data_IF_966712603067
#
_entry.id   IF_966712603067
#
_cell.length_a   1.000
_cell.length_b   1.000
_cell.length_c   1.000
_cell.angle_alpha   90.00
_cell.angle_beta   90.00
_cell.angle_gamma   90.00
#
_symmetry.space_group_name_H-M   'P 1'
#
loop_
_entity.id
_entity.type
_entity.pdbx_description
1 polymer ?
#
# COMPACT_ATOMS: atom_id res chain seq x y z
N UNK A 1 -17.03 -16.12 11.39
CA UNK A 1 -17.19 -15.15 10.35
C UNK A 1 -17.53 -13.59 10.79
N UNK A 2 -17.07 -12.43 10.94
CA UNK A 2 -17.31 -11.03 11.49
C UNK A 2 -18.42 -10.87 10.09
N UNK A 3 -19.19 -10.20 10.19
CA UNK A 3 -20.20 -9.61 8.99
C UNK A 3 -19.12 -8.49 8.41
N UNK A 4 -18.13 -7.87 9.24
CA UNK A 4 -16.87 -7.75 7.93
C UNK A 4 -16.03 -8.36 7.22
N UNK A 5 -15.78 -9.75 8.10
CA UNK A 5 -14.95 -10.46 6.87
C UNK A 5 -15.54 -10.89 5.27
N UNK A 6 -17.38 -10.95 5.60
CA UNK A 6 -17.90 -10.98 4.49
C UNK A 6 -18.21 -10.36 3.62
N UNK A 7 -17.69 -8.82 4.00
CA UNK A 7 -16.94 -7.94 3.20
C UNK A 7 -16.17 -8.14 2.73
N UNK A 8 -14.61 -8.47 3.40
CA UNK A 8 -13.55 -7.97 2.97
C UNK A 8 -12.97 -9.38 2.16
N UNK A 9 -14.06 -10.44 2.22
CA UNK A 9 -14.07 -12.11 1.12
C UNK A 9 -14.41 -11.12 -0.17
N UNK A 10 -15.44 -10.77 -0.31
CA UNK A 10 -16.22 -9.98 -1.77
C UNK A 10 -15.21 -9.51 -2.17
N UNK A 11 -14.81 -8.17 -1.44
CA UNK A 11 -13.87 -7.74 -1.77
C UNK A 11 -12.27 -8.47 -2.51
N UNK A 12 -11.51 -9.59 -1.83
CA UNK A 12 -10.30 -10.29 -2.11
C UNK A 12 -10.84 -10.70 -3.64
N UNK A 13 -12.27 -11.52 -3.92
CA UNK A 13 -12.62 -12.01 -5.08
C UNK A 13 -13.14 -11.48 -6.61
N UNK A 14 -13.47 -10.13 -5.77
CA UNK A 14 -13.78 -8.75 -6.71
C UNK A 14 -13.31 -7.29 -6.08
N UNK A 15 -12.36 -7.40 -6.23
CA UNK A 15 -12.25 -6.20 -5.48
C UNK A 15 -12.44 -4.60 -6.47
N UNK A 16 -12.99 -4.53 -7.64
CA UNK A 16 -13.14 -3.61 -8.50
C UNK A 16 -14.62 -3.29 -8.28
N UNK A 17 -15.27 -4.10 -7.73
CA UNK A 17 -16.68 -4.17 -7.13
C UNK A 17 -16.87 -2.43 -6.54
N UNK A 18 -16.89 -1.32 -7.47
CA UNK A 18 -17.57 -0.29 -6.74
C UNK A 18 -18.95 0.00 -6.06
N UNK A 19 -19.88 -1.43 -6.60
CA UNK A 19 -21.43 -1.19 -5.81
C UNK A 19 -20.81 -2.12 -4.35
N UNK A 20 -20.42 -2.94 -3.94
CA UNK A 20 -19.57 -3.77 -2.76
C UNK A 20 -19.03 -2.76 -2.10
N UNK A 21 -18.77 -1.60 -2.73
CA UNK A 21 -17.65 -0.92 -1.82
C UNK A 21 -18.63 0.26 -1.09
N UNK A 22 -19.16 0.25 -1.80
CA UNK A 22 -20.43 1.55 -1.41
C UNK A 22 -21.56 0.55 -0.35
N UNK A 23 -21.47 -0.44 -0.71
CA UNK A 23 -22.91 -0.82 0.41
C UNK A 23 -21.71 -0.62 1.63
N UNK A 24 -20.47 -1.28 1.52
CA UNK A 24 -19.60 -1.53 2.80
C UNK A 24 -19.29 0.10 3.61
N UNK A 25 -19.53 0.93 2.98
CA UNK A 25 -19.45 2.29 3.34
C UNK A 25 -20.51 2.63 3.94
N UNK A 26 -21.64 2.26 3.76
CA UNK A 26 -22.94 2.55 4.48
C UNK A 26 -22.79 1.37 5.47
N UNK A 27 -22.21 0.65 5.21
CA UNK A 27 -22.78 -0.27 6.78
C UNK A 27 -21.85 0.22 7.59
N UNK A 28 -20.10 0.91 7.29
CA UNK A 28 -19.53 1.03 8.23
C UNK A 28 -19.81 2.21 9.15
N UNK A 29 -20.87 3.57 8.33
CA UNK A 29 -21.40 4.31 8.78
C UNK A 29 -22.24 4.03 9.94
N UNK A 30 -23.23 2.92 9.52
CA UNK A 30 -23.77 2.07 10.68
C UNK A 30 -23.59 1.96 11.71
N UNK A 31 -22.41 1.43 11.95
CA UNK A 31 -21.34 0.72 13.00
C UNK A 31 -21.61 2.33 14.37
N UNK A 32 -21.18 3.59 13.78
CA UNK A 32 -21.17 4.77 14.17
C UNK A 32 -19.66 5.19 15.18
N UNK A 33 -18.88 4.17 15.02
CA UNK A 33 -17.93 4.32 15.67
C UNK A 33 -17.14 4.89 14.76
N UNK A 34 -15.20 5.68 15.36
CA UNK A 34 -15.01 6.75 14.62
C UNK A 34 -13.61 5.83 13.48
N UNK A 35 -13.55 4.59 13.96
CA UNK A 35 -12.39 3.60 13.12
C UNK A 35 -13.42 3.14 11.79
N UNK A 36 -14.59 2.87 12.19
CA UNK A 36 -15.78 2.61 11.31
C UNK A 36 -16.47 3.59 9.94
N UNK A 37 -16.48 4.96 10.58
CA UNK A 37 -16.48 6.13 9.84
C UNK A 37 -14.99 6.49 8.90
N UNK A 38 -13.86 6.61 9.62
CA UNK A 38 -13.04 6.44 8.74
C UNK A 38 -12.33 5.36 7.42
N UNK A 39 -12.74 4.58 7.79
CA UNK A 39 -12.70 3.82 6.68
C UNK A 39 -13.61 3.72 5.59
N UNK A 40 -14.74 4.53 6.32
CA UNK A 40 -16.38 4.63 5.20
C UNK A 40 -16.26 5.93 4.02
N UNK A 41 -14.93 7.11 5.15
CA UNK A 41 -14.54 7.62 4.21
C UNK A 41 -13.25 7.52 3.29
N UNK A 42 -12.24 6.75 3.55
CA UNK A 42 -11.46 6.48 3.04
C UNK A 42 -12.23 5.16 1.35
N UNK A 43 -12.78 4.53 1.54
CA UNK A 43 -13.64 3.84 0.51
C UNK A 43 -14.12 4.93 -0.56
N UNK A 44 -15.02 6.19 -0.12
CA UNK A 44 -15.94 7.05 -0.79
C UNK A 44 -14.77 7.74 -1.60
N UNK A 45 -13.96 8.03 -0.56
CA UNK A 45 -12.67 9.17 -1.66
C UNK A 45 -12.14 8.83 -2.73
N UNK A 46 -11.78 7.35 -1.69
CA UNK A 46 -10.88 6.59 -3.23
C UNK A 46 -11.63 6.77 -4.75
N UNK A 47 -12.88 5.86 -4.55
CA UNK A 47 -13.69 5.59 -5.73
C UNK A 47 -14.69 7.38 -6.00
N UNK A 48 -14.31 8.28 -5.48
CA UNK A 48 -14.28 9.85 -5.89
C UNK A 48 -13.17 9.82 -6.95
N UNK A 49 -11.81 10.11 -6.32
CA UNK A 49 -10.70 10.34 -6.67
C UNK A 49 -10.42 9.99 -8.72
N UNK A 50 -10.92 9.02 -9.31
CA UNK A 50 -11.22 8.32 -10.73
C UNK A 50 -11.97 9.37 -11.17
N UNK A 51 -12.99 10.22 -10.80
CA UNK A 51 -14.71 10.81 -11.61
C UNK A 51 -13.30 12.52 -11.37
N UNK A 52 -12.60 12.81 -10.38
CA UNK A 52 -12.15 13.90 -10.53
C UNK A 52 -11.31 14.30 -12.14
N UNK A 53 -10.87 15.67 -12.42
CA UNK A 53 -9.90 15.77 -13.62
C UNK A 53 -8.78 15.22 -13.24
N UNK A 54 -7.79 14.71 -14.45
CA UNK A 54 -6.74 13.73 -14.35
C UNK A 54 -5.64 14.87 -14.04
N UNK A 55 -5.94 16.42 -14.55
CA UNK A 55 -4.78 17.56 -14.22
C UNK A 55 -4.64 17.33 -12.54
N UNK A 56 -3.77 18.04 -12.68
CA UNK A 56 -3.34 18.91 -10.82
C UNK A 56 -4.42 19.78 -10.60
N UNK A 57 -5.61 19.52 -10.15
CA UNK A 57 -6.19 20.29 -9.56
C UNK A 57 -6.37 20.49 -7.91
N UNK A 58 -7.06 21.26 -7.34
CA UNK A 58 -6.41 21.46 -5.83
C UNK A 58 -7.35 20.56 -5.26
N UNK A 59 -8.51 20.36 -5.78
CA UNK A 59 -9.99 19.30 -5.21
C UNK A 59 -9.34 17.82 -5.32
N UNK A 60 -8.37 17.42 -6.52
CA UNK A 60 -7.85 16.29 -6.38
C UNK A 60 -6.84 15.89 -5.64
N UNK A 61 -5.82 16.91 -5.52
CA UNK A 61 -4.98 17.11 -4.42
C UNK A 61 -5.09 16.61 -2.76
N UNK A 62 -6.20 17.51 -2.73
CA UNK A 62 -6.83 17.67 -1.19
C UNK A 62 -7.24 15.88 -0.92
N UNK A 63 -8.30 15.55 -2.13
CA UNK A 63 -8.47 14.06 -2.00
C UNK A 63 -7.39 13.41 -1.73
N UNK A 64 -6.18 13.17 -2.69
CA UNK A 64 -5.15 12.27 -2.60
C UNK A 64 -4.38 12.81 -1.02
N UNK A 65 -3.82 13.99 -0.35
CA UNK A 65 -3.82 14.19 0.67
C UNK A 65 -4.95 13.30 1.94
N UNK A 66 -5.96 13.84 1.50
CA UNK A 66 -6.94 12.95 2.68
C UNK A 66 -6.95 11.12 2.68
N UNK A 67 -6.50 10.60 1.41
CA UNK A 67 -6.75 9.00 1.56
C UNK A 67 -4.68 9.18 2.62
N UNK A 68 -4.32 9.70 2.40
CA UNK A 68 -2.68 9.48 2.73
C UNK A 68 -2.92 9.77 4.20
N UNK A 69 -3.71 10.32 4.76
CA UNK A 69 -3.57 10.97 5.78
C UNK A 69 -4.75 9.72 6.83
N UNK A 70 -5.72 9.56 6.11
CA UNK A 70 -6.37 8.40 6.39
C UNK A 70 -5.57 6.77 6.82
N UNK A 71 -4.74 6.44 5.65
CA UNK A 71 -4.17 5.26 5.37
C UNK A 71 -2.80 5.33 6.20
N UNK A 72 -2.58 6.35 6.85
CA UNK A 72 -1.41 6.35 8.26
C UNK A 72 -1.88 6.08 9.43
N UNK A 73 -3.69 5.49 9.78
CA UNK A 73 -3.80 5.18 10.76
C UNK A 73 -4.95 4.17 10.93
N UNK A 74 -5.41 3.87 9.43
CA UNK A 74 -6.28 2.74 9.69
C UNK A 74 -4.90 1.25 9.60
N UNK A 75 -5.74 0.16 9.99
CA UNK A 75 -5.34 -1.32 9.81
C UNK A 75 -4.80 -1.12 8.77
N UNK A 76 -2.99 -2.02 8.94
CA UNK A 76 -2.41 -2.23 7.48
C UNK A 76 -2.90 -3.66 6.64
N UNK A 77 -3.89 -3.87 7.21
CA UNK A 77 -4.58 -5.83 7.02
C UNK A 77 -5.24 -5.26 6.19
N UNK A 78 -6.25 -4.70 6.64
CA UNK A 78 -7.19 -3.82 5.83
C UNK A 78 -7.13 -3.23 4.43
N UNK A 79 -6.39 -2.18 4.79
CA UNK A 79 -5.57 -1.28 3.62
C UNK A 79 -4.83 -2.44 2.64
N UNK A 80 -4.44 -3.18 2.37
CA UNK A 80 -4.11 -4.59 1.36
C UNK A 80 -5.50 -5.10 0.77
N UNK A 81 -6.33 -5.12 1.36
CA UNK A 81 -7.55 -5.76 0.52
C UNK A 81 -8.01 -4.65 -0.30
N UNK A 82 -8.47 -3.91 0.50
CA UNK A 82 -9.52 -2.54 0.04
C UNK A 82 -8.88 -1.70 -0.80
N UNK A 83 -7.23 -1.19 -0.60
CA UNK A 83 -6.67 0.11 -1.52
C UNK A 83 -6.65 -0.40 -3.37
N UNK A 84 -6.66 0.86 -4.27
CA UNK A 84 -6.39 0.99 -5.34
C UNK A 84 -5.38 1.47 -5.34
N UNK A 85 -4.06 0.87 -6.25
CA UNK A 85 -2.82 1.23 -5.82
C UNK A 85 -2.20 0.76 -7.59
N UNK A 86 -1.21 1.83 -7.58
CA UNK A 86 -0.14 1.57 -8.70
C UNK A 86 0.49 0.65 -8.22
N UNK A 87 1.07 -0.13 -9.62
CA UNK A 87 2.15 -1.24 -9.56
C UNK A 87 3.54 -0.70 -9.64
N UNK A 88 4.38 -0.38 -8.54
CA UNK A 88 5.38 -0.18 -9.30
C UNK A 88 6.98 -1.33 -9.54
N UNK A 89 8.15 -0.92 -9.94
CA UNK A 89 9.43 -1.74 -10.00
C UNK A 89 8.49 -3.04 -11.19
N UNK A 90 7.88 -3.03 -11.89
CA UNK A 90 7.24 -3.72 -12.43
C UNK A 90 7.61 -3.09 -14.10
N UNK A 91 8.54 -4.00 -14.97
CA UNK A 91 8.85 -3.90 -16.09
C UNK A 91 10.63 -3.90 -16.67
N UNK A 92 11.71 -4.09 -15.25
CA UNK A 92 12.88 -4.52 -15.18
C UNK A 92 13.26 -5.12 -16.74
N UNK A 93 12.56 -5.86 -17.12
CA UNK A 93 12.57 -6.93 -18.26
C UNK A 93 11.96 -7.18 -19.65
N UNK A 94 11.45 -6.26 -19.00
CA UNK A 94 10.51 -5.82 -20.92
C UNK A 94 9.91 -4.19 -21.05
N UNK A 95 10.20 -4.03 -22.47
CA UNK A 95 9.91 -2.88 -23.57
C UNK A 95 8.46 -2.07 -22.78
N UNK A 96 7.78 -2.88 -22.00
CA UNK A 96 6.15 -2.48 -21.69
C UNK A 96 6.21 -2.33 -20.14
N UNK A 97 5.40 -0.96 -19.92
CA UNK A 97 5.23 -0.91 -18.33
C UNK A 97 3.78 -1.42 -18.30
N UNK A 98 3.62 -2.96 -17.29
CA UNK A 98 2.33 -3.25 -16.73
C UNK A 98 1.38 -2.07 -16.75
N UNK A 99 0.62 -2.09 -17.23
CA UNK A 99 -0.88 -1.23 -16.57
C UNK A 99 -1.85 -1.48 -15.87
N UNK A 100 -1.58 -2.74 -15.24
CA UNK A 100 -2.28 -3.38 -14.12
C UNK A 100 -2.31 -2.28 -12.90
N UNK A 101 -3.10 -2.86 -12.05
CA UNK A 101 -3.08 -2.49 -10.41
C UNK A 101 -3.42 -3.00 -9.48
N UNK A 102 -3.13 -3.15 -8.35
CA UNK A 102 -3.22 -3.71 -7.34
C UNK A 102 -4.05 -4.48 -7.70
N UNK A 103 -5.06 -3.93 -7.47
CA UNK A 103 -7.00 -4.45 -7.12
C UNK A 103 -6.87 -5.42 -8.32
N UNK A 104 -6.38 -5.24 -9.78
CA UNK A 104 -7.20 -6.05 -10.72
C UNK A 104 -6.08 -7.52 -10.54
N UNK A 105 -5.36 -7.22 -9.56
CA UNK A 105 -4.40 -8.79 -9.52
C UNK A 105 -5.21 -10.17 -9.00
N UNK A 106 -4.87 -10.85 -8.71
CA UNK A 106 -5.30 -12.73 -8.76
C UNK A 106 -4.79 -12.67 -7.37
N UNK A 107 -5.88 -12.86 -6.35
CA UNK A 107 -5.53 -12.72 -4.79
C UNK A 107 -4.24 -14.34 -4.61
N UNK A 108 -4.14 -14.42 -3.39
CA UNK A 108 -3.21 -15.74 -3.39
C UNK A 108 -3.87 -15.76 -1.86
N UNK A 109 -3.44 -16.78 -0.85
CA UNK A 109 -3.34 -17.40 0.41
C UNK A 109 -2.75 -15.77 1.24
N UNK A 110 -2.24 -15.37 0.83
CA UNK A 110 -1.91 -13.89 1.58
C UNK A 110 -2.62 -12.62 0.97
N UNK A 111 -3.06 -11.87 1.77
CA UNK A 111 -3.67 -10.75 1.64
C UNK A 111 -2.79 -9.61 0.92
N UNK A 112 -1.12 -9.92 1.58
CA UNK A 112 -0.29 -9.21 1.18
C UNK A 112 0.26 -9.28 -0.14
N UNK A 113 0.27 -10.46 -0.94
CA UNK A 113 0.79 -11.13 -2.04
C UNK A 113 -0.86 -11.22 -3.37
N UNK A 114 -0.20 -11.05 -4.24
CA UNK A 114 -1.11 -10.75 -5.08
C UNK A 114 -0.43 -11.78 -6.54
N UNK A 115 -1.24 -12.14 -7.59
CA UNK A 115 -0.49 -12.79 -8.58
C UNK A 115 -0.40 -11.72 -10.15
N UNK A 116 -0.04 -11.39 -10.78
CA UNK A 116 -0.36 -10.68 -12.24
C UNK A 116 0.22 -11.30 -12.89
N UNK A 117 -1.14 -12.03 -13.61
CA UNK A 117 -1.20 -12.75 -15.02
C UNK A 117 -0.53 -12.15 -16.41
N UNK A 118 -0.38 -10.90 -16.29
CA UNK A 118 0.67 -10.32 -17.13
C UNK A 118 1.99 -10.22 -17.49
N UNK A 119 2.69 -9.96 -15.61
CA UNK A 119 4.09 -9.90 -16.29
C UNK A 119 4.15 -11.51 -15.49
N UNK A 120 3.84 -12.48 -15.01
CA UNK A 120 3.71 -13.64 -14.25
C UNK A 120 4.28 -13.62 -13.22
N UNK A 121 4.29 -13.02 -12.27
CA UNK A 121 4.67 -12.59 -10.88
C UNK A 121 4.03 -12.16 -9.58
N UNK A 122 4.75 -12.25 -8.75
CA UNK A 122 4.14 -12.04 -7.68
C UNK A 122 4.26 -10.51 -7.03
N UNK A 123 3.21 -10.07 -6.73
CA UNK A 123 3.11 -8.28 -6.26
C UNK A 123 2.79 -8.37 -4.75
N UNK A 124 3.87 -7.45 -4.58
CA UNK A 124 3.72 -7.55 -2.37
C UNK A 124 3.49 -6.40 -2.22
N UNK A 125 2.22 -6.03 -1.24
CA UNK A 125 1.73 -5.01 -0.89
C UNK A 125 2.70 -4.63 0.55
N UNK A 126 3.43 -3.63 0.49
CA UNK A 126 4.74 -2.90 1.44
C UNK A 126 3.65 -1.97 2.14
N UNK A 127 3.88 -1.88 3.53
CA UNK A 127 3.06 -0.79 4.20
C UNK A 127 4.32 -0.42 4.96
N UNK A 128 5.74 -0.78 4.43
CA UNK A 128 6.70 0.16 5.02
C UNK A 128 7.65 0.42 3.43
N UNK A 129 8.16 1.79 3.13
CA UNK A 129 9.43 1.96 2.71
C UNK A 129 10.08 0.58 2.42
N UNK A 130 10.68 0.52 3.93
CA UNK A 130 11.48 -0.71 4.13
C UNK A 130 11.63 -1.46 3.34
N UNK A 131 10.42 -2.38 3.46
CA UNK A 131 10.05 -3.54 3.05
C UNK A 131 9.47 -3.24 1.16
N UNK A 132 8.96 -1.98 1.00
CA UNK A 132 8.93 -1.65 -0.33
C UNK A 132 10.14 -1.74 -1.35
N UNK A 133 11.64 -0.87 -0.52
CA UNK A 133 12.64 -1.18 -0.94
C UNK A 133 13.09 -2.87 -1.08
N UNK A 134 12.71 -3.31 -0.13
CA UNK A 134 13.24 -5.02 -0.06
C UNK A 134 13.35 -5.72 -1.24
N UNK A 135 11.46 -5.79 -1.70
CA UNK A 135 11.30 -6.21 -2.47
C UNK A 135 11.60 -5.63 -3.92
N UNK A 136 11.73 -4.20 -4.04
CA UNK A 136 12.29 -3.80 -5.58
C UNK A 136 13.78 -4.06 -5.61
N UNK A 137 14.31 -3.82 -4.78
CA UNK A 137 15.85 -4.59 -4.85
C UNK A 137 15.73 -6.27 -5.04
N UNK A 138 15.06 -7.00 -5.27
CA UNK A 138 15.09 -7.86 -5.18
C UNK A 138 14.65 -8.38 -6.60
N UNK A 139 13.89 -7.42 -6.86
CA UNK A 139 13.66 -7.77 -8.54
C UNK A 139 11.39 -7.82 -8.35
N UNK A 140 11.43 -8.08 -7.71
CA UNK A 140 9.96 -8.09 -7.21
C UNK A 140 9.15 -6.52 -7.39
N UNK A 141 7.95 -7.02 -7.65
CA UNK A 141 7.01 -5.61 -7.88
C UNK A 141 6.38 -5.66 -6.83
N UNK A 142 5.78 -3.99 -6.69
CA UNK A 142 5.56 -3.62 -5.32
C UNK A 142 4.24 -2.98 -5.47
N UNK A 143 2.81 -2.91 -4.38
CA UNK A 143 2.59 -1.72 -4.62
C UNK A 143 2.49 -1.07 -2.80
N UNK A 144 3.18 -0.19 -2.95
CA UNK A 144 3.04 0.56 -1.80
C UNK A 144 1.77 1.43 -1.21
N UNK A 145 1.90 1.29 0.25
CA UNK A 145 0.55 1.91 0.96
C UNK A 145 0.88 3.34 0.83
N UNK A 146 -0.63 3.89 0.68
CA UNK A 146 -1.29 5.75 0.59
C UNK A 146 0.00 6.01 1.61
N UNK A 147 -0.32 5.61 2.67
CA UNK A 147 0.45 6.34 4.00
C UNK A 147 1.71 6.47 3.85
N UNK A 148 2.48 5.50 3.79
CA UNK A 148 3.79 5.77 3.61
C UNK A 148 4.54 7.06 2.27
N UNK A 149 4.99 7.94 3.17
CA UNK A 149 5.40 9.22 2.53
C UNK A 149 6.59 8.98 1.09
N UNK A 150 6.13 8.89 0.17
CA UNK A 150 7.16 8.87 -0.70
C UNK A 150 8.14 9.88 -1.28
N UNK A 151 9.42 9.63 -1.65
CA UNK A 151 10.18 10.48 -2.10
C UNK A 151 10.69 10.29 -3.53
N UNK A 152 10.95 10.95 -4.43
CA UNK A 152 11.51 11.13 -6.02
C UNK A 152 12.95 10.08 -5.43
N UNK A 153 13.03 8.94 -6.09
CA UNK A 153 13.85 7.81 -6.32
C UNK A 153 13.99 7.01 -4.81
N UNK A 154 12.77 7.06 -4.42
CA UNK A 154 13.25 6.25 -2.79
C UNK A 154 12.90 4.75 -2.94
N UNK A 155 12.67 3.81 -4.21
CA UNK A 155 12.87 2.54 -4.82
C UNK A 155 14.49 2.16 -5.63
N UNK A 156 15.07 3.43 -5.86
CA UNK A 156 15.91 3.06 -6.88
C UNK A 156 17.33 2.27 -6.12
N UNK A 157 17.50 1.68 -6.61
CA UNK A 157 18.73 0.79 -6.23
C UNK A 157 20.07 1.57 -6.02
N UNK A 158 20.87 1.47 -4.63
CA UNK A 158 21.41 2.71 -4.65
C UNK A 158 22.62 1.95 -5.72
N UNK A 159 23.92 2.60 -5.80
CA UNK A 159 24.44 2.25 -6.56
C UNK A 159 25.81 1.15 -6.37
N UNK A 160 25.53 0.20 -5.85
CA UNK A 160 25.78 -1.46 -5.84
C UNK A 160 27.38 -1.42 -6.49
N UNK A 161 27.84 -0.48 -7.55
CA UNK A 161 29.65 -0.38 -8.21
C UNK A 161 30.06 1.15 -7.51
N UNK A 162 30.25 0.84 -6.33
CA UNK A 162 31.61 1.17 -6.29
C UNK A 162 32.22 0.07 -6.03
N UNK A 163 33.39 0.40 -6.52
CA UNK A 163 34.54 -0.67 -6.25
C UNK A 163 35.19 -0.70 -5.09
N UNK A 164 34.36 -1.35 -3.86
CA UNK A 164 35.15 -1.42 -2.10
C UNK A 164 34.08 -1.53 -1.43
N UNK A 165 34.74 -1.34 0.03
CA UNK A 165 33.99 -0.97 0.93
C UNK A 165 33.71 0.16 1.12
N UNK A 166 33.63 1.22 0.07
CA UNK A 166 32.91 2.60 0.39
C UNK A 166 31.51 2.79 1.23
N UNK A 167 31.65 3.04 2.47
CA UNK A 167 30.68 3.34 3.27
C UNK A 167 29.16 4.31 2.37
N UNK A 168 28.31 4.01 2.28
CA UNK A 168 27.16 5.39 1.94
C UNK A 168 27.69 6.51 2.82
N UNK A 169 27.33 7.66 1.55
CA UNK A 169 27.85 8.83 1.82
C UNK A 169 26.54 9.25 2.61
N UNK A 170 26.61 10.75 2.47
CA UNK A 170 25.36 11.24 4.08
C UNK A 170 24.22 11.37 3.15
N UNK A 171 24.18 11.86 1.83
CA UNK A 171 22.82 11.67 1.01
C UNK A 171 22.22 10.63 0.44
N UNK A 172 23.04 9.07 0.89
CA UNK A 172 22.77 8.06 0.39
C UNK A 172 21.88 7.41 1.91
N UNK A 173 22.38 7.30 2.59
CA UNK A 173 22.19 7.27 3.95
C UNK A 173 20.41 8.12 4.50
N UNK A 174 20.54 9.34 4.07
CA UNK A 174 19.14 10.08 4.14
C UNK A 174 18.36 9.83 3.23
N UNK A 175 18.49 9.41 1.76
CA UNK A 175 17.41 8.55 1.48
C UNK A 175 17.06 7.19 2.00
N UNK A 176 17.78 6.06 2.70
CA UNK A 176 17.94 4.90 2.97
C UNK A 176 17.01 5.05 4.34
N UNK A 177 16.86 6.65 4.97
CA UNK A 177 15.89 7.05 6.10
C UNK A 177 14.46 6.24 6.02
N UNK A 178 14.06 5.80 6.67
CA UNK A 178 12.35 5.64 6.28
C UNK A 178 12.02 6.60 6.90
N UNK A 179 10.67 7.17 5.87
CA UNK A 179 9.48 8.07 6.83
C UNK A 179 9.13 7.71 7.97
N UNK A 180 8.51 8.87 8.42
CA UNK A 180 7.80 8.93 9.58
C UNK A 180 6.87 7.67 9.95
N UNK A 181 5.84 7.10 8.42
CA UNK A 181 5.13 6.74 9.13
C UNK A 181 5.55 5.21 8.69
N UNK A 182 6.32 4.84 8.17
CA UNK A 182 7.15 3.21 7.74
C UNK A 182 7.91 3.49 9.63
N UNK A 183 8.86 4.28 10.13
CA UNK A 183 9.09 4.23 11.30
C UNK A 183 7.98 3.98 12.16
N UNK A 184 7.29 4.53 12.32
CA UNK A 184 6.23 4.13 13.67
C UNK A 184 5.48 3.22 13.57
N UNK A 185 5.22 2.27 11.91
CA UNK A 185 4.42 0.99 11.44
C UNK A 185 5.62 0.10 12.29
N UNK A 186 6.98 0.16 11.80
CA UNK A 186 8.27 -0.55 12.43
C UNK A 186 8.19 -0.71 13.96
N UNK A 187 8.14 0.00 14.45
CA UNK A 187 8.20 0.57 16.03
C UNK A 187 7.13 0.29 16.14
N UNK A 188 5.86 -0.22 16.16
CA UNK A 188 4.77 -0.66 16.58
C UNK A 188 4.95 -2.17 16.27
N UNK A 189 5.12 -2.60 15.29
CA UNK A 189 5.74 -4.15 14.75
C UNK A 189 6.60 -4.82 15.99
N UNK A 190 7.29 -3.68 15.82
CA UNK A 190 8.94 -4.37 17.18
C UNK A 190 7.84 -4.57 18.11
N UNK A 191 7.35 -3.65 18.72
CA UNK A 191 6.83 -4.06 20.26
C UNK A 191 5.56 -4.75 20.88
N UNK A 192 4.81 -5.29 19.41
CA UNK A 192 3.98 -6.13 19.21
C UNK A 192 4.82 -7.49 19.58
N UNK A 193 5.86 -7.50 18.68
CA UNK A 193 6.48 -9.01 18.73
C UNK A 193 7.71 -9.17 20.37
N UNK A 194 8.12 -8.20 20.80
CA UNK A 194 8.66 -8.40 22.09
C UNK A 194 7.28 -8.55 23.42
N UNK A 195 6.38 -8.11 22.72
CA UNK A 195 5.64 -8.61 23.80
C UNK A 195 4.35 -9.95 23.88
N UNK A 196 4.45 -10.42 22.46
CA UNK A 196 4.41 -11.97 21.93
C UNK A 196 5.68 -12.68 23.05
N UNK A 197 6.92 -12.53 22.61
CA UNK A 197 8.24 -13.41 23.05
C UNK A 197 8.24 -13.22 24.57
N UNK A 198 7.60 -12.32 25.06
CA UNK A 198 7.56 -12.29 26.63
C UNK A 198 6.82 -13.06 27.54
N UNK A 199 5.15 -12.94 26.59
CA UNK A 199 4.28 -14.01 27.03
C UNK A 199 4.25 -15.03 26.33
N UNK A 200 5.20 -15.77 25.87
CA UNK A 200 5.43 -17.43 25.23
C UNK A 200 6.26 -18.22 25.89
#
# INVERSE_FOLDING_TARGET
>A
MNDEDGFLQKFRDNPADDTTRLVYADWLDERGDPVSAAKAEFIRTELRLPTLPTKKTAERSAAVRRLQELATTLDVSWLAVVSQLDIENCGVQFSFVCPKKWEQLFPTDSATVRFCAECAREVHYCDTITVARQHAWSGDCVAVDLGVVRREGDLAPLPLMRLGWAPYTAAERELMRPDPVSQAREEAKRKQRGDADVNS
#
